data_IF_504176894617
#
_entry.id   IF_504176894617
#
_cell.length_a   1.000
_cell.length_b   1.000
_cell.length_c   1.000
_cell.angle_alpha   90.00
_cell.angle_beta   90.00
_cell.angle_gamma   90.00
#
_symmetry.space_group_name_H-M   'P 1'
#
loop_
_entity.id
_entity.type
_entity.pdbx_description
1 polymer ?
#
# COMPACT_ATOMS: atom_id res chain seq x y z
N UNK A 1 26.10 22.33 -53.78
CA UNK A 1 26.66 22.29 -52.76
C UNK A 1 25.41 22.82 -51.47
N UNK A 2 25.07 23.40 -52.00
CA UNK A 2 23.93 24.28 -51.15
C UNK A 2 22.47 22.87 -50.92
N UNK A 3 22.06 22.16 -52.05
CA UNK A 3 21.20 21.49 -51.54
C UNK A 3 21.79 20.08 -50.30
N UNK A 4 22.67 19.91 -50.36
CA UNK A 4 23.23 18.85 -49.43
C UNK A 4 22.55 19.55 -47.69
N UNK A 5 23.43 20.75 -47.62
CA UNK A 5 23.49 21.49 -46.64
C UNK A 5 21.76 21.42 -45.80
N UNK A 6 21.18 21.54 -46.46
CA UNK A 6 19.56 21.94 -46.27
C UNK A 6 18.83 20.60 -46.29
N UNK A 7 19.47 19.40 -46.64
CA UNK A 7 19.12 17.87 -46.32
C UNK A 7 19.74 17.34 -45.34
N UNK A 8 20.96 18.25 -44.51
CA UNK A 8 21.75 17.77 -43.54
C UNK A 8 20.53 18.34 -42.15
N UNK A 9 20.39 19.66 -42.45
CA UNK A 9 19.58 20.19 -41.05
C UNK A 9 18.03 19.87 -41.17
N UNK A 10 17.21 18.99 -42.39
CA UNK A 10 16.60 18.78 -42.19
C UNK A 10 16.47 17.60 -41.32
N UNK A 11 17.32 16.73 -42.04
CA UNK A 11 17.89 15.21 -41.04
C UNK A 11 18.34 15.57 -39.70
N UNK A 12 18.95 16.26 -39.27
CA UNK A 12 18.85 16.97 -37.91
C UNK A 12 17.95 17.57 -37.01
N UNK A 13 16.96 17.94 -38.06
CA UNK A 13 15.45 18.43 -37.31
C UNK A 13 14.96 17.05 -36.72
N UNK A 14 14.80 15.98 -38.46
CA UNK A 14 14.01 15.06 -37.91
C UNK A 14 14.60 14.03 -36.60
N UNK A 15 15.86 13.49 -36.71
CA UNK A 15 16.80 13.47 -35.55
C UNK A 15 15.92 13.83 -34.33
N UNK A 16 16.08 15.21 -34.25
CA UNK A 16 15.80 15.82 -33.10
C UNK A 16 14.24 15.51 -32.37
N UNK A 17 13.08 15.31 -33.64
CA UNK A 17 11.76 15.01 -33.38
C UNK A 17 11.78 13.34 -32.97
N UNK A 18 13.07 12.62 -33.07
CA UNK A 18 12.86 10.88 -32.99
C UNK A 18 13.10 11.19 -31.78
N UNK A 19 13.78 11.38 -30.90
CA UNK A 19 14.19 11.41 -29.59
C UNK A 19 12.57 11.07 -28.39
N UNK A 20 12.43 9.52 -28.67
CA UNK A 20 11.21 8.70 -27.79
C UNK A 20 11.23 9.98 -26.87
N UNK A 21 10.41 10.36 -26.05
CA UNK A 21 10.47 11.04 -24.60
C UNK A 21 10.14 9.89 -23.53
N UNK A 22 11.26 9.85 -22.45
CA UNK A 22 11.02 8.97 -22.02
C UNK A 22 10.17 9.50 -20.21
N UNK A 23 9.13 9.31 -20.20
CA UNK A 23 8.13 9.86 -18.88
C UNK A 23 8.48 8.35 -18.01
N UNK A 24 8.83 8.74 -17.07
CA UNK A 24 8.52 7.52 -15.77
C UNK A 24 7.32 8.56 -14.96
N UNK A 25 6.58 7.32 -14.19
CA UNK A 25 5.70 7.88 -13.42
C UNK A 25 6.93 7.96 -11.77
N UNK A 26 6.23 8.47 -10.98
CA UNK A 26 6.71 9.10 -9.73
C UNK A 26 6.15 8.75 -8.90
N UNK A 27 6.05 8.56 -7.08
CA UNK A 27 5.52 8.36 -5.93
C UNK A 27 5.47 10.13 -5.33
N UNK A 28 4.64 10.39 -4.65
CA UNK A 28 4.97 12.10 -3.98
C UNK A 28 6.33 12.55 -4.35
N UNK A 29 6.32 13.90 -4.15
CA UNK A 29 7.93 14.21 -3.82
C UNK A 29 8.71 13.84 -4.92
N UNK A 30 8.40 13.05 -6.24
CA UNK A 30 9.74 12.14 -6.95
C UNK A 30 10.27 11.34 -6.16
N UNK A 31 9.72 10.37 -5.28
CA UNK A 31 10.06 9.04 -4.93
C UNK A 31 10.06 8.18 -5.74
N UNK A 32 10.85 6.99 -6.21
CA UNK A 32 11.06 5.79 -7.37
C UNK A 32 9.92 4.94 -6.59
N UNK A 33 9.93 4.56 -5.46
CA UNK A 33 9.63 3.28 -4.54
C UNK A 33 9.23 3.68 -3.22
N UNK A 34 7.85 3.21 -2.71
CA UNK A 34 6.78 2.84 -1.41
C UNK A 34 7.32 1.96 -0.73
N UNK A 35 7.10 2.11 0.53
CA UNK A 35 7.05 0.88 1.84
C UNK A 35 5.92 0.79 2.01
N UNK A 36 4.86 0.02 2.81
CA UNK A 36 4.12 -0.35 3.59
C UNK A 36 4.43 -1.46 4.33
N UNK A 37 3.68 -1.42 5.73
CA UNK A 37 3.56 -2.48 6.49
C UNK A 37 1.98 -2.81 6.45
N UNK A 38 1.32 -3.76 6.28
CA UNK A 38 -0.05 -3.93 6.13
C UNK A 38 -0.49 -5.07 7.71
N UNK A 39 -0.66 -5.23 8.97
CA UNK A 39 -0.71 -6.21 9.90
C UNK A 39 -2.57 -5.97 10.06
N UNK A 40 -2.50 -7.32 10.97
CA UNK A 40 -3.81 -8.11 11.01
C UNK A 40 -3.91 -7.89 12.29
N UNK A 41 -5.19 -8.27 12.89
CA UNK A 41 -5.61 -8.74 14.15
C UNK A 41 -5.75 -7.70 15.15
N UNK A 42 -4.91 -6.33 15.52
CA UNK A 42 -5.27 -5.60 16.29
C UNK A 42 -4.78 -5.68 17.97
N UNK A 43 -4.04 -6.56 18.03
CA UNK A 43 -3.19 -7.26 19.06
C UNK A 43 -2.53 -6.25 20.32
N UNK A 44 -1.71 -6.89 21.77
CA UNK A 44 -1.46 -6.13 21.58
C UNK A 44 0.30 -5.64 21.69
N UNK A 45 0.63 -6.76 21.05
CA UNK A 45 1.91 -6.51 20.26
C UNK A 45 2.30 -5.28 19.08
N UNK A 46 1.17 -4.99 18.77
CA UNK A 46 0.97 -3.80 17.95
C UNK A 46 1.62 -2.43 18.27
N UNK A 47 1.73 -2.62 20.18
CA UNK A 47 2.36 -1.67 20.65
C UNK A 47 3.57 -1.33 20.45
N UNK A 48 4.53 -2.02 20.53
CA UNK A 48 5.61 -2.32 20.06
C UNK A 48 6.17 -2.29 18.63
N UNK A 49 5.37 -2.88 17.98
CA UNK A 49 5.00 -2.52 16.38
C UNK A 49 4.85 -1.23 16.00
N UNK A 50 4.20 -0.36 15.86
CA UNK A 50 3.77 1.11 15.98
C UNK A 50 5.08 1.64 16.69
N UNK A 51 5.42 1.64 17.78
CA UNK A 51 6.52 2.37 18.17
C UNK A 51 7.54 2.07 17.75
N UNK A 52 7.85 1.03 17.12
CA UNK A 52 8.72 0.47 16.34
C UNK A 52 8.81 1.63 14.70
N UNK A 53 7.71 1.20 14.00
CA UNK A 53 7.28 2.12 12.95
C UNK A 53 7.57 4.36 12.85
N UNK A 54 6.96 3.83 14.43
CA UNK A 54 7.35 5.90 14.67
C UNK A 54 8.24 5.94 14.50
N UNK A 55 9.15 5.71 15.28
CA UNK A 55 10.70 5.50 15.60
C UNK A 55 11.48 5.62 14.00
N UNK A 56 11.26 5.04 13.52
CA UNK A 56 11.71 5.05 11.67
C UNK A 56 10.89 6.16 10.96
N UNK A 57 9.80 6.63 11.31
CA UNK A 57 8.98 7.83 10.37
C UNK A 57 8.14 6.99 9.62
N UNK A 58 7.94 5.09 9.46
CA UNK A 58 7.56 4.66 8.74
C UNK A 58 5.76 4.64 8.66
N UNK A 59 4.85 4.24 8.01
CA UNK A 59 3.56 3.94 8.10
C UNK A 59 3.42 2.58 7.63
N UNK A 60 1.88 2.51 8.71
CA UNK A 60 1.52 1.33 8.26
C UNK A 60 -0.04 0.84 8.10
N UNK A 61 -0.56 0.13 7.42
CA UNK A 61 -2.07 0.09 7.81
C UNK A 61 -2.12 -0.96 9.00
N UNK A 62 -3.56 -1.06 9.87
CA UNK A 62 -3.56 -2.27 10.55
C UNK A 62 -5.05 -2.44 10.44
N UNK A 63 -5.25 -3.79 10.35
CA UNK A 63 -6.60 -4.19 9.78
C UNK A 63 -7.09 -5.31 11.21
N UNK A 64 -8.52 -4.20 11.62
CA UNK A 64 -8.93 -4.72 12.67
C UNK A 64 -10.47 -5.07 12.65
N UNK A 65 -11.03 -6.13 13.82
CA UNK A 65 -12.36 -6.61 13.70
C UNK A 65 -12.78 -6.01 14.80
N UNK A 66 -13.58 -5.37 14.45
CA UNK A 66 -14.14 -4.23 15.98
C UNK A 66 -15.03 -5.43 16.74
N UNK A 67 -15.61 -6.44 16.41
CA UNK A 67 -16.43 -7.08 17.00
C UNK A 67 -15.72 -8.01 18.31
N UNK A 68 -14.32 -7.88 17.92
CA UNK A 68 -13.73 -8.37 19.04
C UNK A 68 -12.66 -7.66 20.16
N UNK A 69 -12.57 -6.30 19.67
CA UNK A 69 -12.30 -5.20 20.65
C UNK A 69 -12.60 -5.30 22.17
N UNK A 70 -14.00 -5.19 21.77
CA UNK A 70 -14.50 -5.06 23.41
C UNK A 70 -15.05 -6.29 24.24
N UNK A 71 -14.44 -7.41 23.64
CA UNK A 71 -14.55 -8.83 24.66
C UNK A 71 -12.94 -9.00 24.89
N UNK A 72 -12.75 -9.56 26.05
CA UNK A 72 -11.47 -10.25 26.48
C UNK A 72 -11.06 -11.27 25.71
N UNK A 73 -11.02 -11.32 24.02
CA UNK A 73 -10.87 -12.19 23.93
C UNK A 73 -9.46 -12.33 23.46
N UNK A 74 -9.24 -13.54 23.57
CA UNK A 74 -7.60 -14.17 23.47
C UNK A 74 -7.66 -15.51 23.12
N UNK A 75 -6.76 -15.66 22.53
CA UNK A 75 -6.36 -17.11 21.91
C UNK A 75 -4.64 -17.98 22.31
N UNK A 76 -4.46 -19.23 22.39
CA UNK A 76 -3.14 -19.80 22.34
C UNK A 76 -2.67 -19.73 21.46
N UNK A 77 -1.33 -19.53 21.05
CA UNK A 77 -1.07 -19.60 19.62
C UNK A 77 -0.06 -20.95 19.72
N UNK A 78 0.00 -21.89 18.69
CA UNK A 78 0.39 -23.23 18.57
C UNK A 78 1.95 -23.29 19.48
N UNK A 79 2.88 -22.26 19.66
CA UNK A 79 4.07 -21.97 20.26
C UNK A 79 3.52 -21.93 21.82
N UNK A 80 2.43 -22.02 21.91
CA UNK A 80 1.93 -21.74 23.71
C UNK A 80 2.31 -19.49 23.85
N UNK A 81 2.43 -19.14 23.07
CA UNK A 81 1.54 -17.61 23.14
C UNK A 81 0.49 -17.37 23.40
N UNK A 82 -0.01 -16.61 24.56
CA UNK A 82 -1.36 -16.31 24.77
C UNK A 82 -1.55 -14.72 23.60
N UNK A 83 -2.14 -14.87 22.78
CA UNK A 83 -2.63 -13.73 22.29
C UNK A 83 -4.07 -12.95 22.51
N UNK A 84 -4.06 -11.35 22.65
CA UNK A 84 -4.77 -10.79 23.20
C UNK A 84 -4.79 -9.79 22.38
N UNK A 85 -6.27 -9.07 21.72
CA UNK A 85 -6.32 -8.28 21.43
C UNK A 85 -6.35 -6.89 22.12
N UNK A 86 -6.29 -5.93 21.29
CA UNK A 86 -6.66 -4.43 22.01
C UNK A 86 -7.46 -3.70 21.78
N UNK A 87 -7.49 -3.52 23.42
CA UNK A 87 -9.09 -2.17 23.65
C UNK A 87 -9.43 -1.38 23.00
N UNK A 88 -10.61 -1.03 23.05
CA UNK A 88 -11.02 0.43 21.90
C UNK A 88 -10.60 1.77 22.86
N UNK A 89 -10.53 2.21 23.72
CA UNK A 89 -9.95 2.58 24.60
C UNK A 89 -8.25 3.13 24.75
N UNK A 90 -7.47 2.45 23.69
CA UNK A 90 -6.24 2.36 23.45
C UNK A 90 -6.06 3.49 22.02
N UNK A 91 -6.59 2.15 21.19
CA UNK A 91 -6.68 2.20 19.79
C UNK A 91 -6.37 3.29 18.94
N UNK A 92 -7.08 4.29 19.22
CA UNK A 92 -7.33 5.88 19.15
C UNK A 92 -5.94 6.48 18.70
N UNK A 93 -5.19 6.25 19.92
CA UNK A 93 -4.37 6.94 20.28
C UNK A 93 -2.94 6.27 19.90
N UNK A 94 -2.99 5.06 20.00
CA UNK A 94 -2.16 3.68 19.14
C UNK A 94 -1.90 4.23 17.64
N UNK A 95 -2.81 4.36 17.04
CA UNK A 95 -2.90 4.13 15.55
C UNK A 95 -3.08 5.46 14.78
N UNK A 96 -2.24 6.53 15.59
CA UNK A 96 -2.52 7.63 15.17
C UNK A 96 -1.67 7.62 14.21
N UNK A 97 -1.69 8.72 12.88
CA UNK A 97 -0.71 8.66 11.72
C UNK A 97 -0.49 7.60 11.27
N UNK A 98 -1.16 6.12 11.18
CA UNK A 98 -1.54 5.11 10.37
C UNK A 98 -2.70 5.12 10.36
N UNK A 99 -2.61 4.25 9.10
CA UNK A 99 -4.08 3.06 8.41
C UNK A 99 -4.71 2.56 9.26
N UNK A 100 -6.47 2.72 9.46
CA UNK A 100 -6.81 1.17 9.86
C UNK A 100 -7.97 1.22 8.97
N UNK A 101 -7.94 -0.47 8.24
CA UNK A 101 -8.75 -0.91 7.50
C UNK A 101 -9.46 -1.95 8.53
N UNK A 102 -10.20 -2.27 7.71
CA UNK A 102 -11.67 -3.60 8.21
C UNK A 102 -10.90 -4.90 7.93
N UNK A 103 -10.81 -6.07 8.81
CA UNK A 103 -10.74 -7.37 9.03
C UNK A 103 -11.58 -8.02 9.36
N UNK A 104 -13.63 -7.96 9.09
CA UNK A 104 -14.19 -8.15 9.30
C UNK A 104 -14.42 -8.24 11.20
N UNK A 105 -16.05 -8.18 11.09
CA UNK A 105 -16.36 -7.68 12.12
C UNK A 105 -15.81 -8.67 13.57
N UNK A 106 -16.13 -10.01 12.90
CA UNK A 106 -15.69 -11.10 14.35
C UNK A 106 -14.57 -12.39 13.38
N UNK A 107 -14.11 -12.01 12.26
CA UNK A 107 -12.91 -12.70 11.92
C UNK A 107 -13.35 -14.26 11.59
N UNK A 108 -14.45 -14.16 10.84
CA UNK A 108 -15.17 -15.40 10.18
C UNK A 108 -14.38 -16.27 9.41
N UNK A 109 -14.89 -17.74 9.29
CA UNK A 109 -14.26 -18.20 7.63
C UNK A 109 -15.11 -17.77 6.34
N UNK A 110 -14.98 -16.74 5.74
CA UNK A 110 -16.02 -16.33 4.55
C UNK A 110 -15.90 -17.21 3.40
N UNK A 111 -16.10 -18.19 3.08
CA UNK A 111 -16.22 -19.35 2.61
C UNK A 111 -17.82 -20.04 3.52
N UNK A 112 -17.77 -19.72 4.45
CA UNK A 112 -19.27 -20.38 5.07
C UNK A 112 -20.39 -19.58 5.23
N UNK A 113 -19.90 -18.52 4.63
CA UNK A 113 -20.93 -17.47 4.75
C UNK A 113 -22.06 -16.70 3.82
N UNK A 114 -23.17 -16.99 3.76
CA UNK A 114 -23.84 -16.49 3.08
C UNK A 114 -23.79 -14.74 2.25
N UNK A 115 -23.99 -14.21 1.11
CA UNK A 115 -24.41 -13.33 0.82
C UNK A 115 -24.39 -12.12 1.61
N UNK A 116 -25.64 -11.90 2.05
CA UNK A 116 -25.96 -11.03 3.27
C UNK A 116 -25.23 -11.26 4.50
N UNK A 117 -24.46 -12.25 5.16
CA UNK A 117 -23.87 -12.72 6.32
C UNK A 117 -22.16 -11.95 5.70
N UNK A 118 -21.57 -11.82 4.77
CA UNK A 118 -20.78 -11.61 4.10
C UNK A 118 -20.91 -9.87 4.46
N UNK A 119 -21.99 -9.33 4.24
CA UNK A 119 -22.31 -7.83 3.84
C UNK A 119 -22.46 -7.24 5.31
N UNK A 120 -22.87 -7.82 5.79
CA UNK A 120 -22.85 -7.91 7.53
C UNK A 120 -21.48 -7.53 8.44
N UNK A 121 -20.90 -8.75 7.97
CA UNK A 121 -19.59 -8.67 8.90
C UNK A 121 -18.71 -7.23 7.89
N UNK A 122 -18.42 -6.69 6.98
CA UNK A 122 -17.98 -5.96 6.22
C UNK A 122 -18.64 -4.83 6.42
N UNK A 123 -20.07 -4.35 6.43
CA UNK A 123 -20.25 -3.38 6.73
C UNK A 123 -20.66 -2.79 8.30
N UNK A 124 -21.06 -3.97 9.53
CA UNK A 124 -20.99 -3.58 10.68
C UNK A 124 -19.32 -3.17 11.30
N UNK A 125 -18.65 -3.75 10.70
CA UNK A 125 -17.18 -3.38 10.76
C UNK A 125 -16.82 -2.23 10.61
N UNK A 126 -17.20 -1.65 9.05
CA UNK A 126 -16.36 -0.66 8.59
C UNK A 126 -17.78 0.55 9.85
N UNK A 127 -18.67 -0.06 9.88
CA UNK A 127 -19.21 1.37 10.46
C UNK A 127 -18.67 1.31 12.38
N UNK A 128 -18.54 0.52 12.86
CA UNK A 128 -17.72 0.08 14.13
C UNK A 128 -16.91 1.13 14.14
N UNK A 129 -15.71 0.61 13.08
CA UNK A 129 -14.82 1.44 13.40
C UNK A 129 -14.77 3.41 12.74
N UNK A 130 -15.27 3.51 11.79
CA UNK A 130 -15.32 4.68 11.71
C UNK A 130 -15.92 5.58 12.93
N UNK A 131 -17.18 4.92 13.53
CA UNK A 131 -17.01 5.70 14.63
C UNK A 131 -16.00 5.68 16.12
N UNK A 132 -15.19 4.69 15.98
CA UNK A 132 -14.46 4.47 16.85
C UNK A 132 -12.83 5.88 17.08
N UNK A 133 -12.81 5.37 15.72
CA UNK A 133 -11.16 6.20 15.04
C UNK A 133 -12.38 7.77 14.29
N UNK A 134 -13.40 8.02 14.31
CA UNK A 134 -14.09 9.43 13.83
C UNK A 134 -13.27 9.77 12.38
N UNK A 135 -13.25 8.92 11.48
CA UNK A 135 -12.89 9.05 10.29
C UNK A 135 -13.55 7.89 8.98
N UNK A 136 -13.57 8.07 7.94
CA UNK A 136 -13.81 6.91 7.05
C UNK A 136 -13.01 5.69 7.07
N UNK A 137 -13.31 4.53 6.97
CA UNK A 137 -12.64 3.45 6.74
C UNK A 137 -12.82 2.72 5.29
N UNK A 138 -11.73 3.21 4.30
CA UNK A 138 -11.33 2.74 2.77
C UNK A 138 -10.92 1.48 3.09
N UNK A 139 -10.39 0.93 3.47
CA UNK A 139 -9.80 -0.24 3.15
C UNK A 139 -10.01 -1.84 3.59
N UNK A 140 -10.17 -2.68 3.65
CA UNK A 140 -10.17 -4.02 3.81
C UNK A 140 -9.15 -5.11 3.67
N UNK A 141 -9.23 -6.02 4.07
CA UNK A 141 -8.10 -7.10 4.51
C UNK A 141 -8.83 -8.34 4.61
N UNK A 142 -8.75 -9.24 3.83
CA UNK A 142 -9.33 -10.79 3.79
C UNK A 142 -8.84 -11.73 5.36
N UNK A 143 -9.90 -11.58 6.20
CA UNK A 143 -8.71 -12.97 7.13
C UNK A 143 -8.83 -14.62 5.96
N UNK A 144 -8.15 -15.02 6.75
CA UNK A 144 -7.56 -16.57 6.61
C UNK A 144 -7.13 -16.39 4.74
N UNK A 145 -7.12 -17.41 3.95
CA UNK A 145 -6.97 -17.47 2.53
C UNK A 145 -8.18 -17.63 1.59
N UNK A 146 -9.41 -17.45 1.71
CA UNK A 146 -10.73 -18.19 0.98
C UNK A 146 -10.80 -16.60 0.43
N UNK A 147 -10.72 -16.50 -0.88
CA UNK A 147 -11.26 -15.62 -1.59
C UNK A 147 -12.19 -16.14 -2.79
N UNK A 148 -13.34 -15.05 -3.02
CA UNK A 148 -14.18 -14.97 -4.54
C UNK A 148 -14.81 -13.94 -5.37
N UNK A 149 -14.88 -14.45 -6.10
CA UNK A 149 -15.89 -13.02 -7.18
C UNK A 149 -16.70 -12.67 -5.85
N UNK A 150 -17.52 -13.20 -5.26
CA UNK A 150 -18.69 -12.82 -4.39
C UNK A 150 -18.11 -12.15 -3.13
N UNK A 151 -17.19 -12.24 -2.87
CA UNK A 151 -16.41 -11.52 -1.39
C UNK A 151 -15.70 -10.20 -2.01
N UNK A 152 -15.20 -10.19 -2.77
CA UNK A 152 -14.75 -9.13 -4.00
C UNK A 152 -16.28 -7.88 -4.34
N UNK A 153 -17.04 -8.76 -4.75
CA UNK A 153 -18.33 -7.80 -5.11
C UNK A 153 -18.87 -7.01 -3.95
N UNK A 154 -18.81 -7.92 -2.40
CA UNK A 154 -19.52 -7.78 -1.26
C UNK A 154 -18.55 -6.46 -0.39
N UNK A 155 -16.98 -6.27 -0.86
CA UNK A 155 -16.40 -5.50 -0.31
C UNK A 155 -16.40 -4.41 -1.13
N UNK A 156 -16.82 -3.88 -2.49
CA UNK A 156 -17.28 -3.08 -3.52
C UNK A 156 -18.64 -2.49 -3.13
N UNK A 157 -19.36 -3.82 -2.50
CA UNK A 157 -21.27 -3.01 -2.21
C UNK A 157 -20.79 -2.11 -0.90
N UNK A 158 -20.36 -2.57 -0.18
CA UNK A 158 -19.85 -2.00 1.42
C UNK A 158 -18.45 -0.79 1.29
N UNK A 159 -18.88 -0.30 -0.13
CA UNK A 159 -18.07 1.04 -0.37
C UNK A 159 -16.26 1.18 -0.57
N UNK A 160 -15.88 -0.03 -0.13
CA UNK A 160 -14.37 -0.23 0.44
C UNK A 160 -13.58 0.89 -1.00
N UNK A 161 -12.40 0.40 -0.76
CA UNK A 161 -11.36 1.67 -1.90
C UNK A 161 -10.82 0.28 -2.15
N UNK A 162 -10.12 -0.46 -1.50
CA UNK A 162 -9.34 -1.76 -2.10
C UNK A 162 -9.61 -3.13 -1.28
N UNK A 163 -9.64 -3.88 -1.34
CA UNK A 163 -9.76 -5.42 -0.75
C UNK A 163 -8.30 -6.15 -0.61
N UNK A 164 -7.28 -6.14 0.16
CA UNK A 164 -6.45 -7.25 0.24
C UNK A 164 -6.88 -8.35 0.74
N UNK A 165 -6.33 -9.60 0.02
CA UNK A 165 -6.09 -10.79 -0.27
C UNK A 165 -5.28 -11.07 0.91
N UNK A 166 -4.54 -12.41 0.77
CA UNK A 166 -3.42 -13.19 1.69
C UNK A 166 -2.84 -14.03 0.84
N UNK A 167 -2.56 -14.02 -0.75
CA UNK A 167 -1.56 -13.81 -1.62
C UNK A 167 -1.02 -13.14 -1.73
N UNK A 168 0.47 -13.46 -1.79
CA UNK A 168 1.36 -12.90 -2.32
C UNK A 168 1.95 -12.78 -3.93
N UNK A 169 2.32 -11.42 -4.74
CA UNK A 169 2.76 -11.15 -5.45
C UNK A 169 4.02 -12.07 -5.92
N UNK A 170 5.05 -11.95 -4.77
CA UNK A 170 6.62 -12.27 -5.05
C UNK A 170 7.53 -11.15 -5.60
N UNK A 171 6.59 -9.92 -6.26
CA UNK A 171 7.55 -8.96 -6.56
C UNK A 171 7.37 -7.85 -6.19
N UNK A 172 8.50 -6.51 -6.94
CA UNK A 172 7.86 -5.40 -5.95
C UNK A 172 6.79 -4.61 -7.10
N UNK A 173 6.35 -5.08 -8.15
CA UNK A 173 5.10 -4.58 -9.14
C UNK A 173 3.58 -4.08 -8.34
N UNK A 174 3.74 -3.17 -8.83
CA UNK A 174 2.16 -3.36 -8.40
C UNK A 174 1.18 -4.03 -8.49
N UNK A 175 0.08 -4.23 -7.83
CA UNK A 175 -1.08 -5.02 -7.57
C UNK A 175 -2.23 -4.60 -9.00
N UNK A 176 -2.74 -5.61 -9.47
CA UNK A 176 -3.27 -5.17 -10.73
C UNK A 176 -4.84 -5.12 -10.23
N UNK A 177 -5.40 -5.43 -9.74
CA UNK A 177 -6.54 -5.21 -9.06
C UNK A 177 -6.26 -4.66 -7.69
N UNK A 178 -7.28 -3.30 -6.86
CA UNK A 178 -7.65 -3.02 -6.24
C UNK A 178 -8.21 -4.06 -5.33
N UNK A 179 -9.20 -4.14 -5.58
CA UNK A 179 -10.14 -5.34 -4.84
C UNK A 179 -9.86 -6.84 -4.23
N UNK A 180 -8.72 -7.07 -5.60
CA UNK A 180 -7.87 -8.41 -4.56
C UNK A 180 -6.24 -8.31 -4.85
N UNK A 181 -6.07 -7.11 -4.20
CA UNK A 181 -4.82 -6.72 -3.68
C UNK A 181 -3.94 -7.39 -3.02
N UNK A 182 -2.97 -8.07 -3.74
CA UNK A 182 -2.11 -9.02 -2.90
C UNK A 182 -0.55 -8.32 -2.75
N UNK A 183 -0.37 -8.50 -1.70
CA UNK A 183 0.82 -7.99 -0.94
C UNK A 183 2.07 -8.63 -1.39
N UNK A 184 3.58 -7.52 -1.43
CA UNK A 184 4.65 -8.06 -2.08
C UNK A 184 5.03 -9.45 -1.48
N UNK A 185 4.98 -9.45 0.06
CA UNK A 185 5.57 -10.65 0.53
C UNK A 185 4.75 -10.87 2.18
N UNK A 186 4.48 -11.86 2.80
CA UNK A 186 4.24 -12.34 3.99
C UNK A 186 5.60 -12.17 4.39
N UNK A 187 5.76 -11.50 5.84
CA UNK A 187 6.71 -11.60 6.39
C UNK A 187 7.71 -13.06 6.65
N UNK A 188 8.30 -13.27 6.06
CA UNK A 188 9.28 -14.66 6.27
C UNK A 188 10.57 -14.17 6.51
N UNK A 189 10.73 -14.27 7.88
CA UNK A 189 12.03 -13.61 8.48
C UNK A 189 13.44 -13.68 8.06
N UNK A 190 13.56 -14.93 7.40
CA UNK A 190 14.81 -15.75 6.61
C UNK A 190 14.97 -15.19 5.61
N UNK A 191 13.90 -14.46 4.69
CA UNK A 191 14.04 -13.55 3.74
C UNK A 191 14.19 -12.55 3.49
N UNK A 192 13.67 -11.81 4.52
CA UNK A 192 13.56 -10.06 4.62
C UNK A 192 14.52 -9.46 4.36
N UNK A 193 15.46 -9.59 4.63
CA UNK A 193 17.09 -8.90 4.77
C UNK A 193 17.63 -9.05 2.91
N UNK A 194 17.34 -10.08 2.44
CA UNK A 194 17.42 -10.78 1.06
C UNK A 194 16.37 -9.84 0.22
N UNK A 195 14.95 -9.55 0.43
CA UNK A 195 14.04 -9.30 0.11
C UNK A 195 13.98 -7.44 0.02
N UNK A 196 14.97 -7.57 1.24
CA UNK A 196 14.96 -5.62 1.51
C UNK A 196 16.57 -4.81 0.25
N UNK A 197 17.30 -6.26 0.41
CA UNK A 197 18.44 -5.66 -0.42
C UNK A 197 17.48 -5.58 -2.26
N UNK A 198 17.00 -6.62 -2.33
CA UNK A 198 16.91 -6.69 -3.70
C UNK A 198 15.33 -5.38 -4.12
N UNK A 199 14.74 -5.18 -3.09
CA UNK A 199 13.69 -4.19 -3.42
C UNK A 199 15.06 -2.58 -3.17
N UNK A 200 15.91 -2.70 -2.66
CA UNK A 200 16.80 -1.53 -2.72
C UNK A 200 17.67 -1.31 -3.94
N UNK A 201 17.61 -2.23 -5.06
CA UNK A 201 18.48 -2.58 -6.38
C UNK A 201 17.34 -2.38 -7.27
N UNK A 202 15.98 -3.13 -7.26
CA UNK A 202 15.22 -2.90 -8.60
C UNK A 202 14.89 -1.68 -9.09
N UNK A 203 14.17 -1.70 -10.35
CA UNK A 203 14.22 -0.06 -11.15
C UNK A 203 12.45 -0.47 -11.55
N UNK A 204 11.66 -1.19 -10.98
CA UNK A 204 10.31 -1.33 -11.27
C UNK A 204 9.60 0.40 -11.12
N UNK A 205 9.30 0.79 -11.91
CA UNK A 205 8.51 1.90 -12.18
C UNK A 205 7.11 1.71 -11.08
N UNK A 206 7.28 2.48 -9.90
CA UNK A 206 6.10 2.81 -8.85
C UNK A 206 6.79 1.71 -7.96
N UNK A 207 8.00 0.95 -8.00
CA UNK A 207 8.28 -0.17 -7.08
C UNK A 207 7.49 -0.51 -5.66
N UNK A 208 6.79 -0.91 -5.22
CA UNK A 208 6.27 -0.86 -3.98
C UNK A 208 6.95 -2.12 -3.11
N UNK A 209 7.44 -1.91 -1.97
CA UNK A 209 7.36 -3.51 -1.06
C UNK A 209 6.39 -2.94 0.29
N UNK A 210 5.21 -3.88 0.06
CA UNK A 210 4.05 -4.40 1.10
C UNK A 210 4.95 -5.40 1.65
N UNK A 211 4.96 -5.49 3.20
CA UNK A 211 4.90 -6.67 3.86
C UNK A 211 3.75 -6.81 4.65
N UNK A 212 3.16 -8.19 4.67
CA UNK A 212 1.86 -8.59 5.38
C UNK A 212 2.28 -9.41 6.70
N UNK A 213 1.54 -9.14 7.42
CA UNK A 213 2.01 -10.25 8.40
C UNK A 213 0.89 -9.54 9.93
N UNK A 214 1.26 -10.26 11.03
CA UNK A 214 0.39 -10.25 12.17
C UNK A 214 2.07 -9.70 13.44
N UNK A 215 1.99 -8.89 14.03
CA UNK A 215 2.63 -8.42 14.96
C UNK A 215 3.21 -9.51 16.18
N UNK A 216 2.37 -10.55 16.85
CA UNK A 216 2.93 -11.25 17.43
C UNK A 216 3.20 -12.39 17.25
N UNK A 217 3.64 -12.70 15.42
CA UNK A 217 4.70 -13.36 15.12
C UNK A 217 6.00 -13.26 15.03
N UNK A 218 6.33 -11.65 15.72
CA UNK A 218 7.90 -11.18 16.08
C UNK A 218 8.25 -12.34 17.36
N UNK A 219 6.92 -12.11 18.04
CA UNK A 219 7.02 -12.85 19.44
C UNK A 219 7.36 -13.92 19.48
N UNK A 220 6.31 -14.91 18.72
CA UNK A 220 6.57 -15.97 18.29
C UNK A 220 8.37 -16.45 17.60
N UNK A 221 8.64 -16.01 16.73
CA UNK A 221 9.61 -16.33 15.94
C UNK A 221 10.90 -15.30 16.85
N UNK A 222 10.64 -14.89 17.65
CA UNK A 222 12.03 -13.64 18.07
C UNK A 222 12.79 -13.00 17.03
N UNK A 223 11.79 -12.46 16.18
CA UNK A 223 12.50 -11.77 15.17
C UNK A 223 12.37 -10.20 15.40
N UNK A 224 11.84 -9.37 16.15
CA UNK A 224 11.65 -8.08 16.29
C UNK A 224 13.06 -7.39 15.61
N UNK A 225 14.33 -7.59 16.05
CA UNK A 225 15.81 -7.62 16.03
C UNK A 225 15.64 -7.71 14.33
N UNK A 226 14.97 -8.34 13.34
CA UNK A 226 15.49 -8.23 11.88
C UNK A 226 14.34 -7.76 11.19
N UNK A 227 13.09 -7.05 11.94
CA UNK A 227 12.01 -6.20 11.56
C UNK A 227 12.63 -4.80 11.75
N UNK A 228 13.29 -4.63 12.71
CA UNK A 228 14.11 -3.27 13.13
C UNK A 228 14.84 -2.52 12.26
N UNK A 229 15.88 -3.62 11.85
CA UNK A 229 16.59 -3.79 10.83
C UNK A 229 16.10 -3.44 9.54
N UNK A 230 14.97 -3.68 9.00
CA UNK A 230 14.41 -4.00 7.88
C UNK A 230 14.21 -2.74 8.40
N UNK A 231 13.33 -1.64 8.86
CA UNK A 231 12.59 -0.70 9.31
C UNK A 231 13.82 0.47 9.14
N UNK A 232 14.86 0.35 9.72
CA UNK A 232 16.39 1.00 9.58
C UNK A 232 16.85 1.44 7.89
N UNK A 233 16.92 0.33 7.61
CA UNK A 233 17.44 0.31 6.30
C UNK A 233 16.55 1.49 5.19
N UNK A 234 15.48 1.03 5.33
CA UNK A 234 13.85 1.37 4.35
C UNK A 234 14.25 3.28 4.60
N UNK A 235 14.18 3.28 5.79
CA UNK A 235 14.25 4.66 6.48
C UNK A 235 15.26 5.96 6.24
N UNK A 236 16.61 4.66 5.96
CA UNK A 236 17.89 5.76 5.38
C UNK A 236 17.44 6.12 4.08
N UNK A 237 16.94 4.97 3.49
CA UNK A 237 16.56 5.23 1.76
C UNK A 237 15.65 6.60 1.66
N UNK A 238 16.42 7.70 0.56
CA UNK A 238 15.57 9.11 0.79
C UNK A 238 14.52 8.76 -0.70
N UNK A 239 14.83 7.77 -1.48
CA UNK A 239 14.23 7.78 -2.71
C UNK A 239 13.03 6.65 -2.17
N UNK A 240 13.05 6.18 -1.31
CA UNK A 240 11.72 5.34 -0.91
C UNK A 240 10.61 6.35 0.21
N UNK A 241 9.73 6.24 -0.53
CA UNK A 241 8.43 6.86 0.46
C UNK A 241 7.27 5.89 1.38
N UNK A 242 7.42 6.10 2.96
CA UNK A 242 6.59 5.37 3.71
C UNK A 242 4.96 5.95 2.95
N UNK A 243 4.55 4.89 3.03
CA UNK A 243 2.91 5.16 2.70
C UNK A 243 2.11 4.31 3.70
N UNK A 244 0.97 4.55 3.51
CA UNK A 244 -0.35 3.93 3.86
C UNK A 244 -0.74 2.98 2.58
N UNK A 245 -1.65 1.72 2.86
CA UNK A 245 -2.12 1.51 1.86
C UNK A 245 -3.04 2.22 1.20
N UNK A 246 -4.01 2.84 1.80
CA UNK A 246 -4.81 3.43 1.21
C UNK A 246 -4.34 4.52 0.18
N UNK A 247 -2.92 5.85 0.90
CA UNK A 247 -2.77 6.33 0.63
C UNK A 247 -1.97 6.11 -0.90
N UNK A 248 -1.58 4.52 -0.63
CA UNK A 248 -0.77 4.03 -2.68
C UNK A 248 -2.30 3.79 -3.18
N UNK A 249 -2.75 3.43 -2.80
CA UNK A 249 -4.42 3.49 -3.51
C UNK A 249 -4.82 4.44 -4.19
N UNK A 250 -5.82 5.41 -3.46
CA UNK A 250 -5.58 6.93 -3.54
C UNK A 250 -4.80 7.42 -4.98
N UNK A 251 -3.22 7.92 -4.49
CA UNK A 251 -2.36 8.09 -5.73
C UNK A 251 -2.28 7.15 -6.98
N UNK A 252 -2.32 6.13 -6.57
CA UNK A 252 -2.60 5.13 -8.05
C UNK A 252 -3.98 5.68 -9.32
N UNK A 253 -5.00 5.38 -8.28
CA UNK A 253 -6.46 6.28 -8.74
C UNK A 253 -6.11 7.43 -9.38
N UNK A 254 -5.48 7.98 -8.90
CA UNK A 254 -5.19 9.86 -9.41
C UNK A 254 -4.26 9.76 -10.63
N UNK A 255 -3.51 8.55 -10.34
CA UNK A 255 -2.55 8.82 -11.75
C UNK A 255 -3.21 8.07 -12.73
N UNK A 256 -4.30 7.36 -12.81
CA UNK A 256 -4.61 6.32 -13.84
C UNK A 256 -5.73 7.62 -14.12
N UNK A 257 -5.80 8.81 -14.18
CA UNK A 257 -6.98 10.06 -14.62
C UNK A 257 -5.62 11.07 -15.41
N UNK A 258 -4.51 10.31 -15.73
CA UNK A 258 -3.94 10.95 -16.07
C UNK A 258 -3.55 11.08 -17.49
N UNK A 259 -3.42 12.23 -18.70
CA UNK A 259 -3.62 12.35 -20.06
C UNK A 259 -2.11 12.63 -20.31
N UNK A 260 -1.48 11.68 -20.99
CA UNK A 260 -0.11 12.01 -21.07
C UNK A 260 0.25 11.57 -23.13
N UNK A 261 0.40 12.50 -23.95
CA UNK A 261 0.73 12.74 -25.18
C UNK A 261 2.15 13.15 -25.27
N UNK A 262 2.42 13.36 -26.76
CA UNK A 262 4.02 13.49 -27.37
C UNK A 262 3.91 14.83 -27.17
N UNK A 263 3.28 16.17 -26.94
CA UNK A 263 3.49 17.20 -26.04
C UNK A 263 2.97 17.79 -25.28
N UNK A 264 2.26 17.18 -24.20
CA UNK A 264 1.70 17.46 -22.82
C UNK A 264 1.73 16.45 -21.99
N UNK A 265 1.55 16.52 -20.13
CA UNK A 265 0.75 16.03 -19.38
C UNK A 265 -0.15 16.95 -18.87
N UNK A 266 -0.95 15.98 -18.46
CA UNK A 266 -2.47 16.63 -18.18
C UNK A 266 -3.43 15.92 -16.99
N UNK A 267 -3.05 16.57 -15.64
CA UNK A 267 -3.08 15.72 -14.39
C UNK A 267 -4.99 15.99 -14.56
N UNK A 268 -5.93 15.60 -14.74
CA UNK A 268 -7.32 15.43 -14.54
C UNK A 268 -7.88 14.80 -13.06
N UNK A 269 -6.72 14.55 -12.09
CA UNK A 269 -7.24 14.45 -10.64
C UNK A 269 -6.93 15.32 -9.54
N UNK A 270 -7.09 15.31 -8.38
CA UNK A 270 -7.23 16.11 -7.31
C UNK A 270 -6.30 16.45 -6.36
N UNK A 271 -5.21 15.54 -6.88
CA UNK A 271 -3.95 15.52 -6.33
C UNK A 271 -2.86 16.08 -7.23
N UNK A 272 -1.71 16.33 -6.55
CA UNK A 272 -0.70 16.56 -7.37
C UNK A 272 0.23 15.31 -7.90
N UNK A 273 0.37 15.01 -9.22
CA UNK A 273 1.17 13.81 -9.33
C UNK A 273 2.43 14.20 -10.06
N UNK A 274 3.57 13.03 -9.81
CA UNK A 274 4.61 13.25 -10.29
C UNK A 274 5.69 12.66 -11.23
N UNK A 275 6.69 12.98 -12.06
CA UNK A 275 7.26 12.25 -13.30
C UNK A 275 8.51 12.22 -13.45
N UNK A 276 9.24 11.85 -14.18
CA UNK A 276 10.64 11.69 -14.51
C UNK A 276 10.22 12.06 -15.51
N UNK A 277 10.89 13.16 -16.35
CA UNK A 277 10.42 13.70 -18.08
C UNK A 277 12.21 13.82 -18.46
N UNK A 278 12.43 13.03 -19.48
CA UNK A 278 14.06 12.82 -19.93
C UNK A 278 15.19 13.38 -18.26
N UNK A 279 15.03 12.54 -17.23
CA UNK A 279 15.51 12.55 -16.00
C UNK A 279 15.19 13.34 -15.39
N UNK A 280 14.40 14.40 -15.64
CA UNK A 280 14.28 15.73 -14.58
C UNK A 280 12.63 15.31 -14.14
N UNK A 281 12.84 15.27 -12.67
CA UNK A 281 11.63 15.51 -11.63
C UNK A 281 10.46 16.72 -12.22
N UNK A 282 9.64 16.63 -12.12
CA UNK A 282 8.43 17.17 -12.64
C UNK A 282 7.17 16.84 -11.88
N UNK A 283 6.33 18.46 -11.21
CA UNK A 283 5.38 17.90 -10.63
C UNK A 283 4.25 18.53 -11.81
N UNK A 284 3.42 17.95 -11.78
CA UNK A 284 2.27 18.61 -12.70
C UNK A 284 0.95 18.39 -11.28
N UNK A 285 0.57 19.58 -10.78
CA UNK A 285 -0.57 20.05 -9.93
C UNK A 285 -2.00 19.14 -10.49
N UNK A 286 -2.53 19.12 -9.63
CA UNK A 286 -4.19 19.26 -9.87
C UNK A 286 -4.49 19.65 -11.30
N UNK A 287 -5.63 19.20 -11.86
CA UNK A 287 -5.89 19.93 -12.99
C UNK A 287 -4.80 20.99 -14.07
N UNK A 288 -3.26 20.82 -14.10
CA UNK A 288 -2.90 21.22 -14.51
C UNK A 288 -2.57 20.65 -15.98
N UNK A 289 -1.59 21.50 -16.56
CA UNK A 289 -1.26 20.96 -17.91
C UNK A 289 -0.30 21.36 -17.94
N UNK A 290 0.88 20.23 -18.07
CA UNK A 290 2.55 20.74 -18.31
C UNK A 290 2.81 20.49 -19.87
N UNK A 291 3.42 21.14 -20.87
CA UNK A 291 4.07 20.80 -21.52
C UNK A 291 5.15 20.40 -21.54
N UNK A 292 6.09 19.06 -22.70
CA UNK A 292 6.94 18.68 -22.67
C UNK A 292 8.01 18.80 -23.36
N UNK A 293 8.02 19.76 -24.27
CA UNK A 293 8.45 20.70 -25.02
C UNK A 293 8.50 22.19 -24.50
#
# INVERSE_FOLDING_TARGET
MKDNEHMWDKLQQIKKTAEVLIVKKLYPSGKKKAFNVTYDDGVLQDIRFVELLNKYSLKGTFNLNSGLMEKEFEWTHESGLVVKRIKTDVVVDLYKGHEVASHTLNHPYMENLSKEEIIVQLSQDKANLEKIFGREIKGFALPFHYYSELIKTCVKECGFSYGRISEETGSFCLPADYYSWKATFFHHFDKLEGLTKEFMETDEELGLFQIVGHSYDLDVADRWEIMEDVFRVISENKDILPMTTIEIVEYLKAMDKIEITSEYIKNNSDVSLWFEIDGRVCEVKSCEKVNIF
#
